data_IF_005055878729
#
_entry.id   IF_005055878729
#
_cell.length_a   1.000
_cell.length_b   1.000
_cell.length_c   1.000
_cell.angle_alpha   90.00
_cell.angle_beta   90.00
_cell.angle_gamma   90.00
#
_symmetry.space_group_name_H-M   'P 1'
#
loop_
_entity.id
_entity.type
_entity.pdbx_description
1 polymer ?
#
# COMPACT_ATOMS: atom_id res chain seq x y z
N UNK A 1 14.60 15.78 -10.80
CA UNK A 1 13.12 16.60 -10.90
C UNK A 1 12.49 16.55 -9.08
N UNK A 2 11.47 17.48 -9.05
CA UNK A 2 10.21 17.68 -8.02
C UNK A 2 9.50 17.06 -8.84
N UNK A 3 8.90 16.06 -7.94
CA UNK A 3 7.54 15.86 -8.45
C UNK A 3 6.42 15.61 -7.57
N UNK A 4 5.29 16.01 -7.26
CA UNK A 4 4.26 16.04 -6.76
C UNK A 4 3.27 15.02 -6.76
N UNK A 5 3.43 13.86 -5.78
CA UNK A 5 2.14 12.86 -5.68
C UNK A 5 0.91 12.59 -5.02
N UNK A 6 0.07 12.44 -5.65
CA UNK A 6 -1.33 12.97 -5.34
C UNK A 6 -2.25 11.49 -4.99
N UNK A 7 -2.54 11.11 -3.75
CA UNK A 7 -3.16 9.83 -3.56
C UNK A 7 -4.38 10.02 -3.14
N UNK A 8 -5.28 9.01 -3.44
CA UNK A 8 -6.79 9.37 -2.45
C UNK A 8 -6.91 7.58 -2.35
N UNK A 9 -6.55 7.33 -1.02
CA UNK A 9 -7.15 6.19 -0.70
C UNK A 9 -8.68 5.20 -1.11
N UNK A 10 -8.47 3.95 -0.89
CA UNK A 10 -9.80 3.43 -0.76
C UNK A 10 -10.66 3.75 0.75
N UNK A 11 -10.45 4.15 1.57
CA UNK A 11 -11.16 4.94 2.65
C UNK A 11 -11.95 6.39 2.56
N UNK A 12 -11.70 6.77 1.47
CA UNK A 12 -11.74 8.20 1.00
C UNK A 12 -11.71 8.92 2.32
N UNK A 13 -10.84 8.76 3.03
CA UNK A 13 -10.98 10.43 4.11
C UNK A 13 -10.22 11.53 3.62
N UNK A 14 -9.47 11.78 2.57
CA UNK A 14 -8.74 13.22 2.42
C UNK A 14 -7.79 12.19 0.78
N UNK A 15 -7.06 13.31 0.40
CA UNK A 15 -6.12 13.51 -0.40
C UNK A 15 -4.69 13.44 0.63
N UNK A 16 -4.03 12.49 0.26
CA UNK A 16 -2.20 12.79 0.15
C UNK A 16 -1.77 13.35 -0.44
N UNK A 17 -0.71 14.29 -0.20
CA UNK A 17 0.09 14.77 -1.03
C UNK A 17 1.46 14.52 -0.55
N UNK A 18 2.59 14.29 -1.32
CA UNK A 18 4.05 14.13 -1.22
C UNK A 18 4.81 14.64 -2.55
N UNK A 19 5.59 15.82 -2.19
CA UNK A 19 5.95 16.84 -2.81
C UNK A 19 7.84 16.16 -2.76
N UNK A 20 8.03 15.66 -3.90
CA UNK A 20 9.60 14.72 -3.62
C UNK A 20 10.53 15.25 -4.60
N UNK A 21 11.82 14.87 -3.91
CA UNK A 21 12.88 15.30 -4.92
C UNK A 21 13.11 14.15 -5.26
N UNK A 22 13.28 13.54 -6.73
CA UNK A 22 13.85 12.08 -7.24
C UNK A 22 15.07 12.07 -8.35
N UNK A 23 15.92 11.77 -7.79
CA UNK A 23 17.12 11.50 -8.81
C UNK A 23 17.51 10.15 -8.98
N UNK A 24 17.98 10.12 -9.98
CA UNK A 24 19.18 8.82 -10.34
C UNK A 24 17.87 7.60 -11.46
N UNK A 25 18.55 6.44 -11.69
CA UNK A 25 17.64 5.83 -11.83
C UNK A 25 17.67 4.16 -11.43
N UNK A 26 16.68 3.00 -12.02
CA UNK A 26 16.95 2.09 -11.54
C UNK A 26 18.02 1.40 -10.92
N UNK A 27 18.82 0.84 -9.28
CA UNK A 27 19.69 0.91 -9.63
C UNK A 27 20.82 2.11 -8.38
N UNK A 28 20.36 2.90 -8.53
CA UNK A 28 20.73 4.49 -8.09
C UNK A 28 19.80 5.51 -7.40
N UNK A 29 18.59 5.00 -7.54
CA UNK A 29 17.06 5.66 -7.57
C UNK A 29 17.35 6.08 -6.17
N UNK A 30 16.98 7.56 -6.14
CA UNK A 30 16.87 8.17 -4.57
C UNK A 30 15.71 9.19 -4.83
N UNK A 31 14.71 9.24 -3.45
CA UNK A 31 13.13 9.81 -3.23
C UNK A 31 13.24 10.39 -2.10
N UNK A 32 13.40 11.58 -2.25
CA UNK A 32 13.53 12.65 -0.49
C UNK A 32 11.85 13.25 -0.58
N UNK A 33 11.34 13.04 0.65
CA UNK A 33 10.18 13.88 0.79
C UNK A 33 10.42 15.49 1.08
N UNK A 34 10.04 16.65 0.59
CA UNK A 34 10.37 17.69 0.78
C UNK A 34 9.43 18.42 1.59
N UNK A 35 8.43 17.98 0.85
CA UNK A 35 6.77 18.06 2.19
C UNK A 35 5.54 17.89 1.84
N UNK A 36 5.08 17.29 2.94
CA UNK A 36 3.87 16.18 2.61
C UNK A 36 2.75 16.76 3.78
N UNK A 37 1.77 16.59 3.19
CA UNK A 37 0.13 16.30 3.93
C UNK A 37 -0.74 16.13 3.41
N UNK A 38 -1.42 15.47 4.50
CA UNK A 38 -2.93 15.25 4.54
C UNK A 38 -4.25 15.92 4.53
N UNK A 39 -5.10 16.16 3.52
CA UNK A 39 -6.10 17.31 3.28
C UNK A 39 -7.63 16.14 3.50
N UNK A 40 -8.16 16.15 4.63
CA UNK A 40 -9.72 15.62 4.65
C UNK A 40 -10.37 16.18 3.97
N UNK A 41 -11.34 15.67 3.12
CA UNK A 41 -12.76 15.56 2.49
C UNK A 41 -13.52 15.64 3.21
N UNK A 42 -14.23 17.37 2.56
CA UNK A 42 -15.38 17.43 3.14
C UNK A 42 -16.46 16.27 3.50
N UNK A 43 -17.36 16.26 4.45
CA UNK A 43 -18.13 15.39 4.40
C UNK A 43 -19.22 14.97 3.61
N UNK A 44 -19.58 16.17 3.38
CA UNK A 44 -20.56 15.33 1.99
C UNK A 44 -19.82 14.99 0.57
N UNK A 45 -18.69 15.59 -0.04
CA UNK A 45 -17.61 14.73 -0.61
C UNK A 45 -17.48 13.32 -0.70
N UNK A 46 -16.71 13.06 0.78
CA UNK A 46 -16.10 11.78 1.13
C UNK A 46 -17.67 10.74 0.71
N UNK A 47 -19.07 11.25 1.32
CA UNK A 47 -20.61 10.56 0.81
C UNK A 47 -20.67 10.62 -0.20
N UNK A 48 -20.18 11.28 -1.34
CA UNK A 48 -20.43 11.05 -2.88
C UNK A 48 -19.36 10.33 -3.27
N UNK A 49 -18.69 9.96 -2.64
CA UNK A 49 -17.51 9.05 -2.79
C UNK A 49 -17.71 8.06 -3.03
N UNK A 50 -18.17 7.48 -1.71
CA UNK A 50 -18.57 6.14 -1.13
C UNK A 50 -19.57 5.61 -2.14
N UNK A 51 -20.95 6.92 -1.88
CA UNK A 51 -21.61 6.48 -3.43
C UNK A 51 -21.62 5.94 -4.37
N UNK A 52 -20.43 6.67 -4.71
CA UNK A 52 -20.23 6.50 -6.20
C UNK A 52 -19.73 5.16 -6.58
N UNK A 53 -18.68 4.29 -4.92
CA UNK A 53 -17.99 2.99 -5.32
C UNK A 53 -19.16 1.64 -4.63
N UNK A 54 -20.43 2.22 -4.60
CA UNK A 54 -21.05 1.44 -4.50
C UNK A 54 -22.28 0.98 -5.82
N UNK A 55 -22.32 0.04 -6.32
CA UNK A 55 -22.66 -0.64 -7.87
C UNK A 55 -24.34 -0.35 -7.90
N UNK A 56 -25.23 0.14 -6.99
CA UNK A 56 -26.48 -0.01 -6.18
C UNK A 56 -26.82 1.50 -6.45
N UNK A 57 -25.93 2.06 -5.89
CA UNK A 57 -26.25 3.68 -5.82
C UNK A 57 -25.21 4.66 -7.10
N UNK A 58 -24.24 3.83 -7.03
CA UNK A 58 -23.74 4.81 -8.64
C UNK A 58 -24.42 4.95 -9.85
N UNK A 59 -23.56 6.44 -10.10
CA UNK A 59 -24.15 6.71 -12.26
C UNK A 59 -23.46 6.92 -12.99
N UNK A 60 -23.94 7.20 -13.88
CA UNK A 60 -22.61 7.35 -14.95
C UNK A 60 -22.35 9.10 -14.94
N UNK A 61 -24.09 9.70 -14.40
CA UNK A 61 -23.67 11.57 -14.39
C UNK A 61 -22.37 11.52 -12.86
N UNK A 62 -22.86 10.83 -11.86
CA UNK A 62 -22.74 11.11 -10.57
C UNK A 62 -20.87 10.99 -10.71
N UNK A 63 -20.47 10.10 -11.20
CA UNK A 63 -19.23 9.39 -11.62
C UNK A 63 -18.57 10.55 -12.02
N UNK A 64 -19.11 11.51 -13.51
CA UNK A 64 -18.48 11.97 -14.10
C UNK A 64 -18.50 13.67 -13.55
N UNK A 65 -19.58 13.62 -13.11
CA UNK A 65 -19.35 15.45 -12.33
C UNK A 65 -18.21 15.11 -11.40
N UNK A 66 -18.00 13.94 -10.09
CA UNK A 66 -17.00 13.52 -9.25
C UNK A 66 -16.04 13.50 -9.85
N UNK A 67 -15.44 13.26 -10.84
CA UNK A 67 -14.33 12.96 -11.78
C UNK A 67 -14.05 14.88 -11.70
N UNK A 68 -14.57 15.40 -12.01
CA UNK A 68 -13.94 16.74 -12.08
C UNK A 68 -13.84 17.43 -10.89
N UNK A 69 -15.21 17.25 -10.07
CA UNK A 69 -14.69 18.00 -8.56
C UNK A 69 -13.47 17.44 -7.90
N UNK A 70 -13.49 16.39 -7.98
CA UNK A 70 -12.11 16.19 -6.89
C UNK A 70 -10.72 16.29 -7.46
N UNK A 71 -10.62 16.82 -9.17
CA UNK A 71 -9.79 17.18 -9.47
C UNK A 71 -8.95 18.53 -8.89
N UNK A 72 -10.55 19.18 -9.04
CA UNK A 72 -10.49 20.72 -8.92
C UNK A 72 -9.69 20.69 -7.07
N UNK A 73 -10.47 19.77 -6.04
CA UNK A 73 -10.00 19.39 -4.67
C UNK A 73 -8.21 19.23 -4.77
N UNK A 74 -7.99 18.26 -5.58
CA UNK A 74 -6.42 17.73 -5.87
C UNK A 74 -5.66 18.99 -6.21
N UNK A 75 -5.98 19.74 -7.35
CA UNK A 75 -5.27 20.95 -7.73
C UNK A 75 -5.12 21.78 -6.53
N UNK A 76 -6.31 22.49 -6.00
CA UNK A 76 -6.01 23.13 -4.48
C UNK A 76 -5.55 22.85 -3.50
N UNK A 77 -5.99 21.48 -3.01
CA UNK A 77 -5.01 21.04 -2.04
C UNK A 77 -3.36 21.12 -2.16
N UNK A 78 -3.13 21.17 -3.51
CA UNK A 78 -1.55 20.72 -4.42
C UNK A 78 -1.39 22.60 -4.07
N UNK A 79 -1.83 23.46 -4.52
CA UNK A 79 -1.41 24.80 -4.83
C UNK A 79 -1.46 25.39 -2.97
N UNK A 80 -2.46 24.98 -2.49
CA UNK A 80 -2.17 24.95 -0.82
C UNK A 80 -0.96 24.98 0.02
N UNK A 81 0.21 23.30 -0.68
CA UNK A 81 0.92 22.72 0.31
C UNK A 81 1.72 23.36 -0.46
N UNK A 82 1.94 23.30 -2.07
CA UNK A 82 3.08 24.63 -2.67
C UNK A 82 3.58 25.59 -1.58
N UNK A 83 2.22 26.54 -1.24
CA UNK A 83 2.31 27.58 -0.42
C UNK A 83 2.97 27.51 1.35
N UNK A 84 2.38 26.25 1.27
CA UNK A 84 3.00 25.97 2.69
C UNK A 84 4.44 25.64 2.70
N UNK A 85 4.59 24.96 1.94
CA UNK A 85 6.25 24.90 1.39
C UNK A 85 7.05 25.87 0.90
N UNK A 86 6.16 26.77 0.86
CA UNK A 86 7.26 27.76 0.53
C UNK A 86 7.58 27.81 -1.40
N UNK A 87 6.91 27.21 -2.05
CA UNK A 87 7.19 26.72 -3.49
C UNK A 87 6.37 27.53 -4.05
N UNK A 88 7.08 27.60 -5.32
CA UNK A 88 6.40 28.21 -6.72
C UNK A 88 5.92 27.10 -7.46
N UNK A 89 4.71 27.38 -8.15
CA UNK A 89 4.33 25.86 -9.09
C UNK A 89 5.04 25.75 -10.16
N UNK A 90 5.97 26.67 -10.84
CA UNK A 90 7.07 26.36 -11.67
C UNK A 90 8.09 25.94 -10.95
N UNK A 91 8.74 25.40 -9.85
CA UNK A 91 9.79 24.34 -9.55
C UNK A 91 9.15 23.25 -9.70
N UNK A 92 7.73 22.71 -9.21
CA UNK A 92 7.51 20.90 -9.53
C UNK A 92 7.32 20.95 -11.12
N UNK A 93 7.97 19.88 -11.60
CA UNK A 93 8.48 19.32 -12.31
C UNK A 93 7.03 18.74 -13.55
N UNK A 94 6.75 17.73 -12.54
CA UNK A 94 5.68 16.94 -12.86
C UNK A 94 4.66 16.33 -11.35
N UNK A 95 3.01 16.43 -11.83
CA UNK A 95 2.17 15.78 -11.21
C UNK A 95 2.04 14.49 -11.21
N UNK A 96 1.76 13.48 -9.93
CA UNK A 96 1.36 12.28 -10.28
C UNK A 96 0.27 12.02 -9.80
N UNK A 97 -0.78 11.75 -10.12
CA UNK A 97 -2.40 11.45 -9.83
C UNK A 97 -2.53 10.21 -10.05
N UNK A 98 -2.72 9.28 -8.92
CA UNK A 98 -2.81 8.04 -8.80
C UNK A 98 -4.76 8.64 -9.09
N UNK A 99 -5.20 9.25 -8.44
CA UNK A 99 -6.53 9.89 -8.32
C UNK A 99 -7.26 9.00 -7.45
N UNK A 100 -8.93 9.00 -6.91
CA UNK A 100 -9.82 8.12 -6.24
C UNK A 100 -10.11 6.66 -7.07
N UNK A 101 -9.88 5.62 -6.39
CA UNK A 101 -10.49 4.34 -7.14
C UNK A 101 -11.75 4.38 -7.10
N UNK A 102 -12.55 4.13 -7.83
CA UNK A 102 -14.39 3.92 -8.00
C UNK A 102 -14.40 2.49 -7.74
N UNK A 103 -13.65 1.89 -8.72
CA UNK A 103 -14.07 0.43 -9.29
C UNK A 103 -12.85 -0.39 -9.75
N UNK A 104 -12.25 -1.66 -8.97
CA UNK A 104 -11.39 -2.14 -9.09
C UNK A 104 -12.20 -4.38 -9.51
N UNK A 105 -12.14 -4.05 -10.57
CA UNK A 105 -12.80 -5.05 -11.06
C UNK A 105 -12.21 -6.94 -11.03
N UNK A 106 -12.24 -7.12 -10.02
CA UNK A 106 -11.36 -8.69 -9.62
C UNK A 106 -12.47 -9.43 -10.01
N UNK A 107 -12.00 -10.70 -11.47
CA UNK A 107 -13.02 -11.79 -11.29
C UNK A 107 -12.85 -12.83 -10.54
N UNK A 108 -14.05 -13.94 -10.60
CA UNK A 108 -13.93 -14.82 -9.99
C UNK A 108 -12.85 -15.72 -9.89
N UNK A 109 -12.31 -15.81 -11.44
CA UNK A 109 -10.72 -16.47 -11.87
C UNK A 109 -9.67 -15.80 -11.58
N UNK A 110 -9.38 -14.50 -10.11
CA UNK A 110 -8.33 -13.79 -9.63
C UNK A 110 -7.69 -13.20 -10.29
N UNK A 111 -8.23 -13.19 -12.09
CA UNK A 111 -7.39 -11.95 -12.85
C UNK A 111 -8.49 -10.61 -12.65
N UNK A 112 -7.97 -9.48 -12.58
CA UNK A 112 -8.30 -8.25 -12.95
C UNK A 112 -8.90 -7.66 -14.47
N UNK A 113 -10.40 -7.64 -14.67
CA UNK A 113 -11.03 -7.18 -15.79
C UNK A 113 -10.56 -5.62 -15.81
N UNK A 114 -10.88 -4.64 -15.34
CA UNK A 114 -11.22 -3.07 -15.24
C UNK A 114 -10.86 -2.51 -14.19
N UNK A 115 -9.90 -0.91 -14.12
CA UNK A 115 -10.00 -0.66 -12.92
C UNK A 115 -10.65 0.96 -13.50
N UNK A 116 -11.01 1.54 -12.37
CA UNK A 116 -11.53 3.13 -12.79
C UNK A 116 -11.26 4.27 -11.49
N UNK A 117 -10.02 4.87 -11.48
CA UNK A 117 -9.27 6.07 -11.08
C UNK A 117 -9.94 7.17 -11.54
N UNK A 118 -10.42 8.30 -11.15
CA UNK A 118 -11.35 9.27 -10.86
C UNK A 118 -10.31 10.46 -10.36
N UNK A 119 -10.82 11.64 -11.09
CA UNK A 119 -9.74 12.68 -10.65
C UNK A 119 -9.16 13.56 -12.29
N UNK A 120 -10.21 14.29 -13.01
CA UNK A 120 -9.45 14.54 -14.12
C UNK A 120 -7.95 15.08 -14.36
N UNK A 121 -7.08 14.43 -14.87
CA UNK A 121 -5.69 15.41 -15.44
C UNK A 121 -5.62 16.29 -16.51
N UNK A 122 -6.62 16.22 -17.23
CA UNK A 122 -7.01 17.93 -17.61
C UNK A 122 -7.30 18.95 -16.94
N UNK A 123 -7.92 19.18 -15.53
CA UNK A 123 -8.66 19.73 -14.86
C UNK A 123 -7.11 20.09 -13.92
N UNK A 124 -6.26 19.27 -13.31
CA UNK A 124 -5.62 19.08 -12.57
C UNK A 124 -4.32 20.19 -13.39
N UNK A 125 -3.91 19.44 -14.64
CA UNK A 125 -2.91 20.52 -15.00
C UNK A 125 -3.35 21.77 -15.71
N UNK A 126 -4.74 22.19 -16.15
CA UNK A 126 -4.82 23.18 -15.91
C UNK A 126 -4.91 24.44 -14.99
N UNK A 127 -5.50 24.26 -14.21
CA UNK A 127 -5.79 24.41 -12.87
C UNK A 127 -3.78 24.78 -12.18
N UNK A 128 -2.96 24.08 -12.06
CA UNK A 128 -1.82 24.10 -11.96
C UNK A 128 -0.72 24.60 -12.57
N UNK A 129 -0.88 24.29 -14.04
CA UNK A 129 -0.27 24.27 -15.17
C UNK A 129 1.07 23.43 -15.41
N UNK A 130 1.23 22.69 -14.20
CA UNK A 130 2.14 21.84 -14.40
C UNK A 130 1.77 20.30 -14.98
N UNK A 131 2.38 20.09 -16.02
CA UNK A 131 2.50 18.49 -16.53
C UNK A 131 1.80 17.23 -15.64
N UNK A 132 0.86 16.72 -15.86
CA UNK A 132 0.18 15.68 -15.03
C UNK A 132 0.51 14.22 -15.76
N UNK A 133 0.70 13.28 -14.64
CA UNK A 133 0.71 11.91 -15.31
C UNK A 133 -0.55 11.07 -14.35
N UNK A 134 -1.49 10.37 -15.08
CA UNK A 134 -2.29 9.90 -14.31
C UNK A 134 -2.89 8.67 -14.88
N UNK A 135 -3.82 7.56 -14.13
CA UNK A 135 -4.68 6.53 -14.64
C UNK A 135 -3.04 5.22 -14.56
N UNK A 136 -2.41 4.96 -13.63
CA UNK A 136 -1.37 4.45 -13.07
C UNK A 136 -1.65 3.06 -13.64
N UNK A 137 -2.55 2.56 -13.23
CA UNK A 137 -3.49 0.85 -13.24
C UNK A 137 -3.82 0.28 -14.46
N UNK A 138 -3.82 1.30 -15.71
CA UNK A 138 -4.68 0.51 -16.82
C UNK A 138 -3.31 -0.34 -17.35
N UNK A 139 -2.31 -0.06 -17.89
CA UNK A 139 -1.44 -0.48 -18.50
C UNK A 139 -0.83 -1.96 -17.97
N UNK A 140 -1.31 -1.79 -16.70
CA UNK A 140 -0.82 -3.44 -16.16
C UNK A 140 -1.67 -4.31 -16.33
N UNK A 141 -2.94 -3.53 -16.06
CA UNK A 141 -4.28 -4.56 -16.51
C UNK A 141 -4.86 -4.76 -17.97
N UNK A 142 -4.00 -3.91 -19.00
CA UNK A 142 -4.28 -3.94 -20.07
C UNK A 142 -3.08 -5.35 -20.69
N UNK A 143 -2.05 -5.81 -19.55
CA UNK A 143 -1.35 -7.01 -20.05
C UNK A 143 -1.63 -7.77 -19.43
N UNK A 144 -2.30 -8.14 -18.83
CA UNK A 144 -2.63 -9.23 -17.92
C UNK A 144 -2.67 -9.14 -16.45
N UNK A 145 -2.05 -7.93 -16.06
CA UNK A 145 -1.68 -7.82 -14.82
C UNK A 145 -2.80 -7.66 -13.91
N UNK A 146 -2.74 -7.42 -12.55
CA UNK A 146 -3.39 -7.15 -11.20
C UNK A 146 -4.09 -5.58 -11.20
N UNK A 147 -2.68 -4.68 -11.56
CA UNK A 147 -2.81 -3.42 -11.95
C UNK A 147 -2.29 -2.80 -10.14
N UNK A 148 -2.35 -3.83 -9.58
CA UNK A 148 -2.07 -3.79 -7.83
C UNK A 148 -1.56 -4.60 -7.08
N UNK A 149 -0.60 -4.68 -6.18
CA UNK A 149 -0.17 -3.41 -5.53
C UNK A 149 1.40 -2.62 -6.53
N UNK A 150 0.84 -1.57 -6.86
CA UNK A 150 2.22 -0.71 -7.44
C UNK A 150 3.18 -0.27 -6.92
N UNK A 151 3.09 -0.52 -4.43
CA UNK A 151 3.92 0.22 -4.28
C UNK A 151 5.13 -1.16 -4.44
N UNK A 152 4.79 -2.29 -4.45
CA UNK A 152 6.34 -3.40 -4.58
C UNK A 152 7.17 -3.06 -5.59
N UNK A 153 7.00 -2.70 -6.91
CA UNK A 153 7.65 -2.15 -7.61
C UNK A 153 8.66 -0.99 -7.21
N UNK A 154 8.16 0.06 -6.26
CA UNK A 154 8.57 1.10 -6.12
C UNK A 154 9.21 0.92 -4.27
N UNK A 155 8.99 0.09 -3.79
CA UNK A 155 9.96 -0.72 -2.88
C UNK A 155 11.08 -1.39 -3.42
N UNK A 156 10.81 -2.17 -4.58
CA UNK A 156 12.24 -2.56 -5.40
C UNK A 156 13.38 -1.67 -5.83
N UNK A 157 12.79 -0.59 -6.23
CA UNK A 157 13.90 0.33 -6.70
C UNK A 157 14.60 1.28 -5.19
N UNK A 158 13.73 1.49 -4.45
CA UNK A 158 14.19 2.63 -3.16
C UNK A 158 14.82 1.93 -2.17
N UNK A 159 14.30 0.51 -1.53
CA UNK A 159 14.05 -0.17 -0.53
C UNK A 159 15.34 -1.42 -0.69
N UNK A 160 15.78 -1.81 -1.84
CA UNK A 160 17.25 -2.71 -1.43
C UNK A 160 18.48 -2.28 -0.74
N UNK A 161 18.85 -3.11 -0.03
CA UNK A 161 20.28 -2.77 0.27
C UNK A 161 21.45 -2.82 -0.43
N UNK A 162 22.64 -1.92 -0.69
CA UNK A 162 23.88 -2.62 -1.25
C UNK A 162 24.08 -4.05 -1.47
N UNK A 163 24.33 -4.88 -0.43
CA UNK A 163 24.48 -6.07 -0.17
C UNK A 163 23.95 -7.19 0.37
N UNK A 164 22.76 -6.93 1.09
CA UNK A 164 21.97 -7.83 2.26
C UNK A 164 20.38 -7.68 1.23
N UNK A 165 19.88 -8.67 1.83
CA UNK A 165 18.45 -9.22 1.57
C UNK A 165 17.60 -8.51 2.64
N UNK A 166 16.57 -7.85 2.05
CA UNK A 166 15.54 -6.87 2.79
C UNK A 166 14.52 -7.68 3.02
N UNK A 167 13.27 -7.61 3.60
CA UNK A 167 11.82 -7.87 3.67
C UNK A 167 11.43 -6.80 3.50
N UNK A 168 10.09 -6.37 3.16
CA UNK A 168 9.18 -5.33 3.37
C UNK A 168 7.42 -6.13 3.89
N UNK A 169 7.69 -5.74 5.13
CA UNK A 169 6.62 -6.65 5.95
C UNK A 169 5.33 -5.72 6.03
N UNK A 170 4.25 -5.36 5.39
CA UNK A 170 2.83 -4.65 5.51
C UNK A 170 2.59 -5.78 6.32
N UNK A 171 2.00 -4.60 7.28
CA UNK A 171 0.72 -5.72 8.48
C UNK A 171 -0.41 -4.90 8.12
N UNK A 172 -1.16 -4.65 7.31
CA UNK A 172 -2.28 -4.39 7.10
C UNK A 172 -3.83 -5.04 7.58
N UNK A 173 -5.19 -5.16 7.52
CA UNK A 173 -6.27 -6.17 7.43
C UNK A 173 -5.48 -7.97 7.29
N UNK A 174 -4.37 -7.69 6.14
CA UNK A 174 -4.39 -8.83 5.81
C UNK A 174 -2.25 -8.69 5.95
N UNK A 175 -1.40 -9.81 6.26
CA UNK A 175 -0.32 -9.29 6.22
C UNK A 175 0.09 -9.69 4.33
N UNK A 176 1.17 -9.01 4.26
CA UNK A 176 2.12 -9.32 2.79
C UNK A 176 3.41 -8.72 3.15
N UNK A 177 4.51 -10.14 2.17
CA UNK A 177 5.78 -9.95 2.45
C UNK A 177 6.29 -9.22 0.99
N UNK A 178 7.48 -8.50 0.75
CA UNK A 178 8.01 -8.57 -0.38
C UNK A 178 9.65 -8.63 0.05
N UNK A 179 9.65 -9.94 0.07
CA UNK A 179 11.42 -10.02 -0.51
C UNK A 179 12.48 -9.43 -1.49
N UNK A 180 13.37 -8.88 -1.17
CA UNK A 180 14.13 -7.57 -2.06
C UNK A 180 15.29 -8.41 -1.64
N UNK A 181 16.09 -8.80 -3.20
CA UNK A 181 17.14 -9.22 -3.32
C UNK A 181 18.39 -7.69 -3.01
N UNK A 182 19.45 -7.65 -2.55
CA UNK A 182 20.25 -6.97 -2.75
C UNK A 182 20.83 -6.29 -4.31
N UNK A 183 21.06 -5.11 -4.21
CA UNK A 183 21.73 -4.53 -4.96
C UNK A 183 23.17 -5.10 -5.95
N UNK A 184 23.79 -5.96 -5.31
CA UNK A 184 25.04 -6.67 -5.34
C UNK A 184 24.56 -7.69 -6.15
N UNK A 185 23.09 -7.99 -6.57
CA UNK A 185 22.50 -9.27 -7.20
C UNK A 185 21.53 -9.07 -8.35
N UNK A 186 22.01 -9.10 -9.29
CA UNK A 186 21.37 -9.34 -10.68
C UNK A 186 20.59 -10.17 -11.00
N UNK A 187 20.74 -11.48 -10.38
CA UNK A 187 20.21 -12.85 -10.84
C UNK A 187 18.52 -12.92 -10.06
N UNK A 188 19.12 -12.73 -9.02
CA UNK A 188 17.43 -13.02 -8.41
C UNK A 188 16.31 -12.01 -8.60
N UNK A 189 15.23 -12.20 -8.53
CA UNK A 189 14.16 -11.84 -8.90
C UNK A 189 12.90 -11.24 -7.05
N UNK A 190 12.75 -10.06 -6.74
CA UNK A 190 12.03 -10.45 -5.66
C UNK A 190 10.81 -10.84 -5.60
N UNK A 191 10.40 -11.56 -4.33
CA UNK A 191 9.39 -12.38 -4.66
C UNK A 191 8.32 -11.77 -3.59
N UNK A 192 6.99 -11.78 -3.84
CA UNK A 192 6.28 -10.90 -3.27
C UNK A 192 4.42 -11.84 -3.06
N UNK A 193 3.81 -11.94 -1.74
CA UNK A 193 2.71 -12.79 -1.56
C UNK A 193 2.28 -12.29 -0.27
N UNK A 194 1.00 -12.67 0.18
CA UNK A 194 0.06 -12.63 0.93
C UNK A 194 0.59 -13.70 2.32
N UNK A 195 0.93 -12.88 3.49
CA UNK A 195 1.15 -14.18 4.95
C UNK A 195 -0.09 -14.91 4.80
N UNK A 196 -1.26 -13.74 5.46
CA UNK A 196 -2.30 -14.99 6.16
C UNK A 196 -3.18 -13.56 6.54
N UNK A 197 -3.71 -13.38 7.72
CA UNK A 197 -4.51 -12.44 8.19
C UNK A 197 -3.06 -11.30 9.30
N UNK A 198 -3.25 -9.88 9.16
CA UNK A 198 -3.08 -9.14 9.85
C UNK A 198 -3.78 -8.82 10.64
N UNK A 199 -3.83 -7.63 10.38
CA UNK A 199 -4.84 -7.14 11.88
C UNK A 199 -6.42 -7.70 11.44
N UNK A 200 -7.00 -8.01 10.18
CA UNK A 200 -8.23 -8.18 10.13
C UNK A 200 -9.02 -9.07 11.10
N UNK A 201 -8.55 -9.96 11.58
CA UNK A 201 -9.40 -11.05 12.56
C UNK A 201 -9.10 -10.20 14.46
N UNK A 202 -8.04 -10.07 14.55
CA UNK A 202 -7.83 -8.95 15.66
C UNK A 202 -9.04 -7.95 15.94
N UNK A 203 -9.09 -7.01 14.73
CA UNK A 203 -10.14 -6.07 14.88
C UNK A 203 -11.24 -6.58 14.69
N UNK A 204 -11.67 -7.45 14.68
CA UNK A 204 -12.94 -7.89 14.37
C UNK A 204 -13.61 -8.87 15.56
N UNK A 205 -12.39 -9.19 16.28
CA UNK A 205 -12.19 -9.99 17.53
C UNK A 205 -12.21 -8.68 18.52
N UNK A 206 -11.56 -7.86 18.37
CA UNK A 206 -11.78 -6.57 19.35
C UNK A 206 -13.08 -5.83 19.39
N UNK A 207 -13.15 -6.01 17.62
CA UNK A 207 -15.02 -5.42 18.17
C UNK A 207 -15.86 -6.15 18.70
N UNK A 208 -16.07 -7.41 18.30
CA UNK A 208 -16.95 -8.32 19.07
C UNK A 208 -16.88 -8.54 20.15
N UNK A 209 -16.06 -8.70 20.88
CA UNK A 209 -15.68 -8.66 22.67
C UNK A 209 -15.59 -7.54 23.33
N UNK A 210 -15.59 -6.18 22.54
CA UNK A 210 -15.85 -4.98 23.43
C UNK A 210 -17.12 -4.39 23.18
N UNK A 211 -18.16 -5.65 22.43
CA UNK A 211 -19.68 -5.03 21.92
C UNK A 211 -19.24 -3.42 21.28
N UNK A 212 -18.44 -3.42 20.45
CA UNK A 212 -18.30 -2.23 19.28
C UNK A 212 -17.36 -0.90 20.12
N UNK A 213 -17.01 -0.64 21.50
CA UNK A 213 -16.38 -0.10 22.19
C UNK A 213 -14.50 0.08 21.56
N UNK A 214 -14.39 -0.80 20.94
CA UNK A 214 -12.86 -0.69 20.69
C UNK A 214 -13.17 -1.49 18.97
N UNK A 215 -12.35 -1.06 17.95
CA UNK A 215 -12.70 -1.22 16.70
C UNK A 215 -11.03 -2.00 16.36
N UNK A 216 -10.27 -1.81 16.99
CA UNK A 216 -8.64 -2.90 16.63
C UNK A 216 -8.20 -2.66 18.07
N UNK A 217 -7.43 -3.37 18.74
CA UNK A 217 -6.40 -3.18 19.75
C UNK A 217 -5.31 -2.19 20.18
N UNK A 218 -5.83 -1.25 20.76
CA UNK A 218 -4.61 -0.11 20.35
C UNK A 218 -3.95 -0.22 21.78
N UNK A 219 -2.61 -0.12 20.96
CA UNK A 219 -1.14 0.08 21.14
C UNK A 219 -1.23 -1.65 22.06
N UNK A 220 -1.64 -2.50 21.48
CA UNK A 220 -1.45 -3.95 21.71
C UNK A 220 -1.94 -4.17 23.41
N UNK A 221 -2.66 -3.01 24.17
CA UNK A 221 -2.87 -3.64 25.18
C UNK A 221 -4.40 -4.50 26.22
N UNK A 222 -4.60 -5.10 24.96
CA UNK A 222 -5.85 -6.14 25.50
C UNK A 222 -4.69 -7.25 24.92
N UNK A 223 -3.73 -7.69 24.07
CA UNK A 223 -2.63 -8.38 24.12
C UNK A 223 -1.88 -8.42 24.92
N UNK A 224 -1.43 -7.80 26.06
CA UNK A 224 -0.33 -7.37 26.81
C UNK A 224 -0.76 -7.84 27.86
N UNK A 225 -2.28 -7.77 28.46
CA UNK A 225 -2.98 -8.45 29.72
C UNK A 225 -3.41 -9.96 29.18
N UNK A 226 -3.48 -10.68 27.90
CA UNK A 226 -3.50 -12.02 28.14
C UNK A 226 -2.68 -13.04 27.91
N UNK A 227 -2.87 -14.32 28.31
CA UNK A 227 -1.90 -15.07 28.21
C UNK A 227 -1.97 -16.07 26.80
N UNK A 228 -1.08 -16.19 26.33
CA UNK A 228 -1.17 -17.35 24.97
C UNK A 228 -1.71 -19.00 25.18
N UNK A 229 -2.83 -19.47 24.52
CA UNK A 229 -2.85 -20.09 24.52
C UNK A 229 -2.22 -20.60 23.19
N UNK A 230 -0.96 -21.78 23.48
CA UNK A 230 -0.65 -22.75 22.66
C UNK A 230 -1.35 -23.57 21.84
N UNK A 231 -1.67 -24.54 22.27
CA UNK A 231 -2.91 -25.62 21.69
C UNK A 231 -3.67 -24.94 20.98
N UNK A 232 -4.24 -23.93 21.41
CA UNK A 232 -5.21 -23.43 20.33
C UNK A 232 -4.57 -22.44 18.96
N UNK A 233 -3.27 -21.99 19.39
CA UNK A 233 -2.92 -21.20 18.11
C UNK A 233 -1.99 -22.21 16.97
N UNK A 234 -1.75 -23.45 17.70
CA UNK A 234 -1.62 -24.49 16.95
C UNK A 234 -2.34 -25.36 15.86
N UNK A 235 -3.65 -25.42 16.65
CA UNK A 235 -5.05 -25.66 15.87
C UNK A 235 -4.81 -24.58 14.44
N UNK A 236 -5.15 -22.91 15.29
CA UNK A 236 -5.66 -22.32 14.22
C UNK A 236 -4.25 -21.86 12.94
N UNK A 237 -3.40 -22.29 12.86
CA UNK A 237 -1.56 -22.50 12.20
C UNK A 237 -2.60 -23.30 11.19
N UNK A 238 -2.73 -24.79 11.99
CA UNK A 238 -3.61 -25.87 10.85
C UNK A 238 -4.35 -25.19 9.62
N UNK A 239 -4.57 -24.26 9.41
CA UNK A 239 -5.68 -23.85 8.86
C UNK A 239 -4.96 -24.13 7.16
N UNK A 240 -5.29 -24.52 6.18
CA UNK A 240 -4.92 -24.80 4.68
C UNK A 240 -4.55 -23.49 3.89
N UNK A 241 -4.85 -22.54 4.28
CA UNK A 241 -4.30 -21.19 3.61
C UNK A 241 -2.83 -21.18 4.04
N UNK A 242 -2.53 -21.25 5.13
CA UNK A 242 -0.77 -21.36 5.35
C UNK A 242 -0.20 -22.51 4.78
N UNK A 243 -0.87 -23.63 4.33
CA UNK A 243 0.02 -24.24 3.62
C UNK A 243 0.71 -24.68 2.38
N UNK A 244 -0.26 -23.57 1.91
CA UNK A 244 0.19 -22.93 0.58
C UNK A 244 1.02 -22.53 -0.14
N UNK A 245 1.85 -23.39 -1.09
CA UNK A 245 3.16 -22.58 -1.87
C UNK A 245 2.38 -21.21 -2.23
N UNK A 246 3.76 -20.15 -2.83
CA UNK A 246 3.79 -18.86 -3.54
C UNK A 246 3.77 -19.45 -4.74
N UNK A 247 2.85 -18.52 -6.11
CA UNK A 247 2.22 -16.91 -5.67
C UNK A 247 0.81 -17.72 -4.87
N UNK A 248 0.77 -16.81 -3.41
CA UNK A 248 -0.67 -16.67 -3.06
C UNK A 248 -1.19 -15.48 -2.79
N UNK A 249 -2.33 -15.37 -2.40
CA UNK A 249 -3.09 -14.03 -2.38
C UNK A 249 -4.43 -14.78 -1.30
N UNK A 250 -4.89 -13.45 -0.14
CA UNK A 250 -5.94 -13.81 0.17
C UNK A 250 -6.60 -12.42 1.02
N UNK A 251 -8.05 -12.39 1.27
CA UNK A 251 -8.59 -10.83 1.67
C UNK A 251 -9.68 -11.50 2.64
N UNK A 252 -10.76 -10.94 2.89
CA UNK A 252 -11.54 -10.87 3.99
C UNK A 252 -12.79 -12.02 3.42
N UNK A 253 -12.46 -12.16 1.98
CA UNK A 253 -13.33 -13.95 2.38
C UNK A 253 -12.93 -14.97 2.99
N UNK A 254 -11.37 -15.28 3.40
CA UNK A 254 -10.67 -16.14 4.02
C UNK A 254 -10.93 -15.78 5.06
N UNK A 255 -10.22 -14.55 5.48
CA UNK A 255 -9.75 -13.59 6.82
C UNK A 255 -11.10 -12.85 7.15
N UNK A 256 -12.16 -12.97 7.34
CA UNK A 256 -13.26 -11.56 7.34
C UNK A 256 -14.29 -11.97 8.93
N UNK A 257 -15.16 -11.24 8.98
CA UNK A 257 -15.87 -11.46 10.07
C UNK A 257 -16.64 -12.26 10.17
N UNK A 258 -16.96 -13.33 9.07
CA UNK A 258 -17.67 -14.83 9.39
C UNK A 258 -16.47 -15.91 10.17
N UNK A 259 -15.15 -15.95 9.69
CA UNK A 259 -14.29 -16.25 10.70
C UNK A 259 -13.71 -15.77 11.28
N UNK A 260 -13.68 -14.78 12.04
CA UNK A 260 -13.28 -14.34 13.16
C UNK A 260 -14.52 -14.42 14.27
N UNK A 261 -15.94 -14.40 13.45
CA UNK A 261 -16.93 -14.36 14.98
C UNK A 261 -17.01 -15.92 15.10
N UNK A 262 -16.87 -17.24 14.02
CA UNK A 262 -16.24 -18.42 14.85
C UNK A 262 -15.47 -18.78 15.41
N UNK A 263 -13.93 -17.88 14.95
CA UNK A 263 -12.72 -18.18 15.79
C UNK A 263 -13.01 -17.90 17.48
N UNK A 264 -13.39 -16.57 17.77
CA UNK A 264 -13.97 -16.23 18.64
C UNK A 264 -14.90 -16.93 19.09
N UNK A 265 -15.65 -17.41 18.93
CA UNK A 265 -16.91 -18.18 19.55
C UNK A 265 -16.49 -19.60 20.53
N UNK A 266 -15.15 -20.01 19.22
CA UNK A 266 -15.07 -21.34 19.34
C UNK A 266 -13.88 -21.26 20.46
N UNK A 267 -13.34 -20.00 20.75
CA UNK A 267 -12.40 -19.68 21.97
C UNK A 267 -12.99 -19.11 23.44
N UNK A 268 -13.87 -18.76 23.79
CA UNK A 268 -15.10 -18.78 24.30
C UNK A 268 -15.99 -20.20 24.79
N UNK A 269 -15.53 -20.64 24.21
CA UNK A 269 -16.54 -22.09 24.30
C UNK A 269 -15.15 -23.20 24.84
N UNK A 270 -13.80 -22.87 24.71
CA UNK A 270 -12.55 -23.22 25.54
C UNK A 270 -12.67 -22.91 27.21
N UNK A 271 -13.39 -21.49 27.26
CA UNK A 271 -13.28 -20.93 28.55
C UNK A 271 -12.09 -19.44 28.57
N UNK A 272 -11.54 -19.52 27.23
CA UNK A 272 -10.90 -18.67 27.08
C UNK A 272 -11.58 -17.52 27.67
N UNK A 273 -10.76 -15.93 28.15
CA UNK A 273 -10.98 -14.79 28.44
C UNK A 273 -10.92 -14.05 27.25
N UNK A 274 -11.49 -12.29 27.15
CA UNK A 274 -10.74 -11.69 25.94
C UNK A 274 -9.92 -11.19 25.96
N UNK A 275 -8.88 -11.10 26.76
CA UNK A 275 -7.67 -10.67 26.41
C UNK A 275 -6.52 -12.08 25.86
N UNK A 276 -7.07 -13.06 26.78
CA UNK A 276 -6.20 -14.51 25.91
C UNK A 276 -6.83 -14.43 24.75
N UNK A 277 -7.67 -14.09 24.42
CA UNK A 277 -8.36 -14.54 23.04
C UNK A 277 -7.33 -13.28 21.98
N UNK A 278 -7.50 -12.36 22.68
CA UNK A 278 -6.47 -11.00 21.47
C UNK A 278 -4.72 -11.57 21.68
N UNK A 279 -4.46 -11.91 22.42
CA UNK A 279 -3.14 -12.34 22.77
C UNK A 279 -3.05 -13.25 22.06
N UNK A 280 -3.95 -14.87 21.92
CA UNK A 280 -3.14 -15.41 20.75
C UNK A 280 -3.62 -15.22 19.67
N UNK A 281 -4.60 -14.78 18.95
CA UNK A 281 -4.43 -14.01 17.93
C UNK A 281 -3.37 -13.37 17.09
N UNK A 282 -2.99 -12.18 18.30
CA UNK A 282 -1.85 -11.62 18.41
C UNK A 282 -0.45 -12.39 17.48
N UNK A 283 -0.45 -13.60 18.55
CA UNK A 283 0.73 -14.73 18.11
C UNK A 283 0.26 -15.03 16.96
N UNK A 284 -0.96 -15.75 16.65
CA UNK A 284 -1.20 -16.54 15.22
C UNK A 284 -0.75 -15.31 13.85
N UNK A 285 -1.01 -13.83 13.99
CA UNK A 285 -0.54 -12.91 13.08
C UNK A 285 0.82 -13.21 12.94
N UNK A 286 2.19 -13.08 13.98
CA UNK A 286 3.29 -12.94 14.26
C UNK A 286 3.97 -14.37 13.83
N UNK A 287 3.28 -15.72 14.43
CA UNK A 287 3.69 -16.89 13.99
C UNK A 287 3.37 -17.22 12.58
N UNK A 288 2.27 -16.74 11.72
CA UNK A 288 1.97 -16.88 10.26
C UNK A 288 2.73 -16.24 9.16
N UNK A 289 3.53 -14.81 9.79
CA UNK A 289 4.86 -14.21 9.21
C UNK A 289 5.65 -14.82 9.32
N UNK A 290 6.26 -15.19 10.42
CA UNK A 290 7.34 -15.75 10.85
C UNK A 290 7.43 -17.52 9.94
N UNK A 291 6.02 -18.46 9.73
CA UNK A 291 5.79 -19.97 8.78
C UNK A 291 6.64 -19.52 7.30
N UNK A 292 5.79 -18.33 6.74
CA UNK A 292 6.29 -17.54 5.56
C UNK A 292 7.57 -17.26 5.52
N UNK A 293 7.68 -16.53 6.53
CA UNK A 293 9.84 -16.43 6.32
C UNK A 293 10.84 -17.45 6.33
N UNK A 294 10.34 -18.73 7.25
CA UNK A 294 11.28 -19.86 6.50
C UNK A 294 10.86 -20.54 5.80
N UNK A 295 9.41 -20.15 5.19
CA UNK A 295 9.02 -21.58 3.91
C UNK A 295 9.94 -20.57 2.72
N UNK A 296 9.72 -19.44 2.87
CA UNK A 296 9.74 -18.77 1.20
C UNK A 296 10.33 -17.73 0.95
N UNK A 297 11.28 -17.00 1.99
CA UNK A 297 12.50 -16.29 1.70
C UNK A 297 13.47 -17.46 1.60
N UNK A 298 13.90 -16.48 0.47
CA UNK A 298 15.16 -16.85 -0.71
C UNK A 298 16.50 -16.96 -0.42
N UNK A 299 16.79 -16.15 0.56
CA UNK A 299 18.35 -15.95 1.10
C UNK A 299 18.11 -15.87 3.03
N UNK A 300 18.48 -15.96 3.79
CA UNK A 300 18.85 -15.03 4.90
C UNK A 300 18.32 -13.37 5.01
N UNK A 301 17.51 -13.37 5.56
CA UNK A 301 16.55 -11.90 5.62
C UNK A 301 17.74 -11.35 6.53
N UNK A 302 18.41 -10.23 6.20
CA UNK A 302 18.85 -9.20 7.39
C UNK A 302 18.47 -8.28 7.98
N UNK A 303 17.36 -7.77 7.24
CA UNK A 303 16.55 -6.40 7.74
C UNK A 303 14.96 -6.61 7.43
N UNK A 304 13.94 -6.72 8.07
CA UNK A 304 12.77 -6.75 7.85
C UNK A 304 11.92 -4.85 7.79
N UNK A 305 11.56 -4.27 7.14
CA UNK A 305 11.09 -3.32 7.19
C UNK A 305 9.37 -3.15 6.89
N UNK A 306 8.47 -3.04 8.35
CA UNK A 306 7.36 -3.00 8.98
C UNK A 306 6.34 -2.10 7.89
N UNK A 307 5.38 -1.97 8.04
CA UNK A 307 4.93 -1.10 7.11
C UNK A 307 3.35 -1.58 8.05
N UNK A 308 2.01 -0.42 7.52
CA UNK A 308 0.91 -1.01 8.02
C UNK A 308 0.70 -0.63 9.20
N UNK A 309 -0.74 -0.76 9.68
CA UNK A 309 -1.33 -0.61 11.27
C UNK A 309 -0.77 -1.29 12.27
N UNK A 310 -0.63 -2.81 11.68
CA UNK A 310 -0.22 -3.69 12.79
C UNK A 310 1.82 -2.94 13.11
N UNK A 311 2.31 -2.28 12.47
CA UNK A 311 3.33 -1.94 13.14
C UNK A 311 3.62 -1.31 14.67
N UNK A 312 2.38 -0.60 14.61
CA UNK A 312 2.30 0.46 15.85
C UNK A 312 1.59 -0.66 17.36
N UNK A 313 1.36 -2.17 17.08
CA UNK A 313 1.28 -3.28 17.94
C UNK A 313 2.43 -3.22 18.68
N UNK A 314 2.83 -2.88 20.00
CA UNK A 314 4.73 -3.31 20.13
C UNK A 314 4.33 -4.76 20.96
N UNK A 315 3.12 -5.60 21.24
CA UNK A 315 3.02 -6.61 21.32
C UNK A 315 3.66 -7.77 20.29
N UNK A 316 3.02 -7.36 18.95
CA UNK A 316 3.09 -7.83 17.98
C UNK A 316 4.63 -8.00 17.47
N UNK A 317 4.81 -6.73 17.48
CA UNK A 317 6.69 -6.38 16.94
C UNK A 317 7.24 -6.89 17.67
N UNK A 318 7.26 -7.34 19.60
CA UNK A 318 8.03 -7.93 20.16
C UNK A 318 8.39 -9.60 19.67
N UNK A 319 7.10 -9.96 19.62
CA UNK A 319 7.01 -11.62 19.21
C UNK A 319 7.72 -11.56 17.27
N UNK A 320 7.41 -10.87 16.65
CA UNK A 320 8.38 -10.83 15.40
C UNK A 320 9.63 -10.36 15.80
N UNK A 321 9.92 -9.52 16.63
CA UNK A 321 11.72 -9.68 16.93
C UNK A 321 12.13 -10.96 17.50
N UNK A 322 11.56 -11.74 18.28
CA UNK A 322 11.80 -13.25 18.25
C UNK A 322 11.80 -14.13 17.89
N UNK A 323 10.58 -14.13 16.78
CA UNK A 323 10.36 -15.04 15.66
C UNK A 323 11.35 -15.26 14.31
N UNK A 324 11.40 -13.90 13.90
CA UNK A 324 12.55 -13.64 12.93
C UNK A 324 13.73 -13.37 13.08
N UNK A 325 14.37 -13.46 14.33
CA UNK A 325 15.97 -13.59 14.71
C UNK A 325 16.85 -14.58 13.42
N UNK A 326 18.16 -14.08 12.55
CA UNK A 326 18.87 -12.96 13.26
C UNK A 326 18.65 -11.27 12.46
N UNK A 327 17.24 -11.52 11.84
CA UNK A 327 17.12 -10.36 11.08
C UNK A 327 16.85 -9.20 12.22
N UNK A 328 17.12 -7.85 11.34
CA UNK A 328 16.79 -6.47 12.09
C UNK A 328 15.24 -5.97 11.90
N UNK A 329 14.61 -5.89 12.84
CA UNK A 329 13.13 -5.58 12.80
C UNK A 329 13.03 -3.66 12.62
N UNK A 330 12.84 -3.08 11.75
CA UNK A 330 12.90 -1.93 11.18
C UNK A 330 11.71 -1.34 10.97
N UNK A 331 11.34 0.39 10.82
CA UNK A 331 10.18 0.61 10.15
C UNK A 331 10.68 1.29 9.13
N UNK A 332 9.60 2.43 8.59
CA UNK A 332 9.79 2.76 7.48
C UNK A 332 10.48 4.04 8.27
N UNK A 333 10.67 4.78 8.87
CA UNK A 333 10.94 6.21 9.65
C UNK A 333 12.50 5.99 10.20
N UNK A 334 12.76 4.14 10.62
CA UNK A 334 14.01 4.10 10.63
C UNK A 334 15.23 3.74 9.23
N UNK A 335 14.43 3.83 8.14
CA UNK A 335 15.26 4.13 6.61
C UNK A 335 15.05 5.20 6.29
N UNK A 336 14.16 6.22 7.13
CA UNK A 336 14.28 8.00 6.40
C UNK A 336 13.25 7.79 5.65
N UNK A 337 12.42 7.05 5.54
CA UNK A 337 10.95 7.46 4.44
C UNK A 337 9.63 7.47 5.47
N UNK A 338 8.86 8.52 5.29
CA UNK A 338 7.68 8.93 6.11
C UNK A 338 6.75 7.70 5.26
N UNK A 339 6.12 6.76 6.39
CA UNK A 339 5.08 5.59 5.92
C UNK A 339 3.63 6.43 5.97
N UNK A 340 3.64 7.66 6.02
CA UNK A 340 1.88 8.29 6.31
C UNK A 340 2.30 8.73 4.45
N UNK A 341 3.04 9.19 3.93
CA UNK A 341 3.26 9.54 2.83
C UNK A 341 3.82 8.87 1.92
N UNK A 342 4.34 7.59 2.13
CA UNK A 342 5.05 6.51 1.26
C UNK A 342 3.98 6.22 -0.32
N UNK A 343 2.77 5.96 -0.54
CA UNK A 343 1.84 5.82 -1.07
C UNK A 343 1.79 7.05 -2.13
N UNK A 344 1.76 8.79 -1.38
CA UNK A 344 1.75 9.46 -2.47
C UNK A 344 3.11 9.45 -3.15
N UNK A 345 4.38 9.25 -2.59
CA UNK A 345 5.44 9.13 -2.97
C UNK A 345 5.67 8.02 -4.06
N UNK A 346 5.27 7.18 -4.52
CA UNK A 346 4.90 5.70 -4.70
C UNK A 346 4.51 6.30 -6.09
N UNK A 347 3.75 7.26 -5.95
CA UNK A 347 3.07 7.74 -7.47
C UNK A 347 4.13 8.78 -8.17
N UNK A 348 5.02 9.69 -7.55
CA UNK A 348 5.76 9.96 -7.75
C UNK A 348 6.98 9.40 -8.65
N UNK A 349 7.13 9.01 -7.64
CA UNK A 349 8.37 7.42 -8.30
C UNK A 349 7.98 7.43 -9.77
N UNK A 350 6.59 6.21 -9.90
CA UNK A 350 6.02 5.98 -10.99
C UNK A 350 6.05 6.90 -12.05
N UNK A 351 5.20 8.10 -12.10
CA UNK A 351 5.81 8.98 -12.62
C UNK A 351 6.76 9.78 -13.15
N UNK A 352 8.03 9.79 -12.32
CA UNK A 352 9.74 9.78 -12.30
C UNK A 352 9.85 8.28 -13.58
N UNK A 353 9.49 7.50 -13.64
CA UNK A 353 9.98 6.27 -14.09
C UNK A 353 9.26 6.73 -15.67
N UNK A 354 7.94 6.86 -15.79
CA UNK A 354 7.36 7.00 -17.07
C UNK A 354 7.67 8.27 -17.82
N UNK A 355 8.13 8.91 -16.99
CA UNK A 355 9.10 10.82 -17.54
C UNK A 355 9.80 9.64 -18.14
N UNK A 356 10.57 9.50 -17.99
CA UNK A 356 12.12 8.55 -18.38
C UNK A 356 11.95 7.44 -19.96
N UNK A 357 10.61 7.24 -19.70
CA UNK A 357 10.00 5.90 -20.88
C UNK A 357 11.08 4.66 -19.91
N UNK A 358 11.19 4.27 -18.62
CA UNK A 358 11.79 3.49 -18.28
C UNK A 358 10.62 2.42 -17.71
N UNK A 359 10.34 1.53 -17.64
CA UNK A 359 9.18 0.17 -16.92
C UNK A 359 8.98 0.58 -15.61
N UNK A 360 7.57 0.67 -14.84
CA UNK A 360 7.52 0.68 -13.47
C UNK A 360 6.33 -0.19 -13.44
N UNK A 361 7.07 -1.49 -13.83
CA UNK A 361 6.44 -2.84 -13.32
C UNK A 361 7.42 -3.86 -13.48
N UNK A 362 6.87 -4.75 -12.60
CA UNK A 362 8.17 -5.93 -12.84
C UNK A 362 7.36 -7.71 -12.88
N UNK A 363 7.24 -8.35 -13.69
CA UNK A 363 6.39 -9.55 -14.10
C UNK A 363 6.39 -9.92 -12.61
N UNK A 364 7.38 -10.67 -11.43
CA UNK A 364 7.70 -11.05 -10.90
C UNK A 364 6.64 -10.46 -9.68
N UNK A 365 6.22 -9.35 -9.25
CA UNK A 365 5.36 -8.58 -8.56
C UNK A 365 4.29 -8.25 -9.10
N UNK A 366 3.58 -8.45 -10.12
CA UNK A 366 2.27 -7.67 -10.58
C UNK A 366 1.96 -9.32 -11.42
N UNK A 367 2.15 -9.94 -11.52
CA UNK A 367 1.88 -11.50 -12.21
C UNK A 367 1.91 -10.83 -13.94
N UNK A 368 2.14 -9.79 -14.34
CA UNK A 368 1.76 -9.43 -15.29
C UNK A 368 3.36 -10.23 -16.25
N UNK A 369 3.08 -10.91 -17.71
CA UNK A 369 4.10 -11.37 -18.48
C UNK A 369 5.32 -10.49 -18.78
N UNK A 370 5.12 -9.39 -18.80
CA UNK A 370 6.18 -8.54 -19.09
C UNK A 370 6.13 -6.98 -18.35
N UNK A 371 7.10 -6.40 -17.95
CA UNK A 371 7.53 -5.21 -17.42
C UNK A 371 6.43 -4.04 -18.69
N UNK A 372 6.45 -2.87 -17.92
CA UNK A 372 5.59 -1.98 -18.60
C UNK A 372 5.47 -0.45 -17.93
N UNK A 373 5.68 0.46 -19.07
CA UNK A 373 5.78 1.89 -18.66
C UNK A 373 4.35 1.98 -18.10
N UNK A 374 3.84 2.82 -17.16
CA UNK A 374 2.38 3.04 -16.66
C UNK A 374 2.16 4.93 -16.82
N UNK A 375 1.18 5.14 -16.49
CA UNK A 375 0.28 6.19 -16.64
C UNK A 375 -0.24 6.94 -17.90
N UNK A 376 -0.68 7.93 -17.84
CA UNK A 376 -0.84 8.54 -18.88
C UNK A 376 -0.56 10.02 -18.70
N UNK A 377 0.38 10.86 -19.94
CA UNK A 377 0.70 11.95 -19.99
C UNK A 377 -0.32 12.91 -20.78
N UNK A 378 -0.73 14.09 -19.45
CA UNK A 378 -1.35 14.92 -19.77
C UNK A 378 -0.46 16.26 -19.49
N UNK A 379 -0.15 17.10 -20.92
CA UNK A 379 0.46 18.18 -21.43
C UNK A 379 -0.45 19.53 -20.17
N UNK A 380 0.94 20.32 -19.30
CA UNK A 380 0.92 21.53 -18.69
C UNK A 380 1.82 22.35 -19.05
N UNK A 381 1.03 24.12 -18.96
CA UNK A 381 2.16 24.98 -19.20
C UNK A 381 3.78 24.22 -19.44
N UNK A 382 4.25 23.91 -18.65
CA UNK A 382 5.49 23.48 -18.80
C UNK A 382 6.08 22.21 -19.50
N UNK A 383 4.96 21.82 -20.50
CA UNK A 383 5.76 20.30 -21.11
C UNK A 383 6.66 20.79 -22.11
N UNK A 384 6.25 21.23 -23.32
CA UNK A 384 7.32 21.83 -23.94
C UNK A 384 8.95 22.24 -23.58
N UNK A 385 9.02 23.38 -22.26
CA UNK A 385 9.95 23.20 -21.61
C UNK A 385 10.85 22.25 -20.83
N UNK A 386 9.74 21.23 -20.24
CA UNK A 386 10.46 20.09 -19.66
C UNK A 386 10.84 19.52 -20.39
N UNK A 387 10.30 18.84 -21.65
CA UNK A 387 10.58 17.47 -22.85
C UNK A 387 11.96 17.95 -23.28
N UNK A 388 12.23 19.50 -23.63
CA UNK A 388 13.47 20.20 -23.75
C UNK A 388 15.12 19.69 -22.95
N UNK A 389 14.13 20.27 -21.55
CA UNK A 389 15.05 19.99 -20.26
C UNK A 389 15.50 18.38 -20.08
N UNK A 390 14.79 17.47 -20.07
CA UNK A 390 14.74 16.21 -19.82
C UNK A 390 15.60 15.87 -21.04
N UNK A 391 15.42 15.53 -22.39
CA UNK A 391 15.36 14.62 -23.25
C UNK A 391 15.90 15.41 -24.95
N UNK A 392 16.12 16.47 -24.81
CA UNK A 392 17.30 16.89 -25.68
C UNK A 392 18.66 17.17 -25.05
N UNK A 393 19.18 15.66 -25.36
CA UNK A 393 20.99 15.81 -25.39
C UNK A 393 21.38 15.23 -26.61
#
# INVERSE_FOLDING_TARGET
MIIAGLMSGTSADGIDIAICSIRGQPGSLSAELISGATYPYARDMRERILLCCDPSQSSAPAITNLHVELAEVFAQCLLRQLEVAGMAAASVDLIASHGQTIWHHVLPTGGVSASLQIGEAAVIAQRTGITTLSNFRARDIALGGQGAPLTSYVDWLLLRHPSRWRAIQNIGGMGNVTFLPPLSDDDSEPIAFDTGPGNALLDMAVAQLTAGAQTYDRDGKLAEQGRLNEEWLDELLAHPYYQRAYPKTTGRETFGSAAAREIVAAALARGLDSADIIATLTALTASNIADAYQRFAPAPIAEVILGGGGRRNPVMVGMLRQLLQPATILTHEDIGMDSDFKEALVFAVLAHETWHGRTATLPALTGTKQASLLGQITPGDNYAALLRATWRS
#
